data_IF_365818953723
#
_entry.id   IF_365818953723
#
_cell.length_a   1.000
_cell.length_b   1.000
_cell.length_c   1.000
_cell.angle_alpha   90.00
_cell.angle_beta   90.00
_cell.angle_gamma   90.00
#
_symmetry.space_group_name_H-M   'P 1'
#
loop_
_entity.id
_entity.type
_entity.pdbx_description
1 polymer ?
#
# COMPACT_ATOMS: atom_id res chain seq x y z
N UNK A 1 -29.05 12.65 9.75
CA UNK A 1 -28.35 13.37 8.13
C UNK A 1 -27.84 12.20 7.56
N UNK A 2 -28.42 12.41 5.90
CA UNK A 2 -27.79 11.87 5.44
C UNK A 2 -26.63 12.00 5.17
N UNK A 3 -25.22 10.69 4.97
CA UNK A 3 -23.98 10.88 4.74
C UNK A 3 -24.07 11.59 3.14
N UNK A 4 -23.01 12.41 2.60
CA UNK A 4 -22.63 12.69 1.60
C UNK A 4 -22.78 11.34 0.29
N UNK A 5 -22.99 11.63 -0.74
CA UNK A 5 -22.67 10.79 -1.91
C UNK A 5 -21.35 10.43 -1.79
N UNK A 6 -20.86 8.92 -2.19
CA UNK A 6 -19.33 8.80 -2.32
C UNK A 6 -19.60 8.40 -3.92
N UNK A 7 -18.43 9.40 -4.58
CA UNK A 7 -18.24 9.15 -6.57
C UNK A 7 -17.59 8.00 -6.72
N UNK A 8 -18.09 7.04 -6.90
CA UNK A 8 -17.29 5.47 -7.18
C UNK A 8 -16.26 5.67 -8.42
N UNK A 9 -16.38 6.28 -8.86
CA UNK A 9 -15.95 6.16 -10.45
C UNK A 9 -14.62 7.36 -9.85
N UNK A 10 -14.75 8.37 -9.62
CA UNK A 10 -13.41 9.02 -8.41
C UNK A 10 -12.66 8.31 -7.71
N UNK A 11 -13.34 7.42 -7.04
CA UNK A 11 -12.90 6.39 -6.21
C UNK A 11 -11.98 5.49 -6.71
N UNK A 12 -12.40 4.28 -7.63
CA UNK A 12 -12.24 3.48 -9.01
C UNK A 12 -10.80 4.20 -9.84
N UNK A 13 -10.88 5.26 -9.79
CA UNK A 13 -10.00 5.72 -11.33
C UNK A 13 -8.68 6.55 -10.49
N UNK A 14 -9.19 6.79 -9.17
CA UNK A 14 -7.64 7.02 -8.10
C UNK A 14 -7.10 6.05 -7.66
N UNK A 15 -7.67 4.62 -7.35
CA UNK A 15 -7.47 3.54 -7.46
C UNK A 15 -6.48 3.28 -7.89
N UNK A 16 -7.34 3.11 -9.31
CA UNK A 16 -6.31 2.30 -10.05
C UNK A 16 -4.90 3.14 -10.82
N UNK A 17 -4.78 4.60 -10.91
CA UNK A 17 -3.85 4.73 -10.85
C UNK A 17 -2.44 4.80 -9.85
N UNK A 18 -2.91 4.75 -9.00
CA UNK A 18 -2.20 4.67 -7.12
C UNK A 18 -1.60 3.44 -7.78
N UNK A 19 -2.59 2.24 -7.78
CA UNK A 19 -2.27 0.73 -8.09
C UNK A 19 -1.22 0.42 -9.06
N UNK A 20 -1.09 0.94 -10.43
CA UNK A 20 0.10 1.14 -11.41
C UNK A 20 0.65 2.17 -11.22
N UNK A 21 1.08 3.06 -10.24
CA UNK A 21 2.33 3.69 -9.81
C UNK A 21 2.94 2.99 -8.58
N UNK A 22 4.32 2.44 -9.04
CA UNK A 22 5.61 1.91 -8.26
C UNK A 22 5.44 2.35 -7.43
N UNK A 23 6.01 1.41 -6.02
CA UNK A 23 5.92 2.29 -4.26
C UNK A 23 6.72 1.66 -3.36
N UNK A 24 7.37 0.77 -4.28
CA UNK A 24 7.72 -0.18 -2.74
C UNK A 24 8.21 0.59 -1.74
N UNK A 25 8.11 -0.18 -0.27
CA UNK A 25 8.95 1.22 0.66
C UNK A 25 10.56 1.82 0.73
N UNK A 26 10.88 2.59 0.97
CA UNK A 26 11.56 3.33 0.38
C UNK A 26 11.90 3.94 -0.85
N UNK A 27 11.12 4.01 -2.05
CA UNK A 27 11.02 4.11 -3.15
C UNK A 27 9.48 4.88 -3.24
N UNK A 28 9.17 5.54 -2.69
CA UNK A 28 7.69 6.51 -2.73
C UNK A 28 7.46 7.54 -3.26
N UNK A 29 8.66 8.31 -3.55
CA UNK A 29 8.58 9.52 -4.57
C UNK A 29 7.09 9.98 -5.73
N UNK A 30 7.20 8.78 -6.54
CA UNK A 30 6.58 9.22 -7.74
C UNK A 30 4.96 9.18 -7.09
N UNK A 31 4.77 8.44 -6.36
CA UNK A 31 3.36 7.59 -5.19
C UNK A 31 2.68 8.94 -4.68
N UNK A 32 3.90 9.65 -3.79
CA UNK A 32 3.43 10.88 -2.89
C UNK A 32 3.65 11.92 -3.53
N UNK A 33 4.14 12.54 -4.94
CA UNK A 33 4.30 13.46 -6.12
C UNK A 33 2.52 13.03 -6.56
N UNK A 34 2.34 12.23 -6.72
CA UNK A 34 0.79 11.80 -7.53
C UNK A 34 -0.10 11.97 -6.72
N UNK A 35 -0.20 11.62 -5.26
CA UNK A 35 -0.90 11.76 -3.98
C UNK A 35 -0.80 13.59 -3.72
N UNK A 36 0.23 13.91 -3.89
CA UNK A 36 0.11 15.42 -3.33
C UNK A 36 -0.57 16.66 -4.21
N UNK A 37 0.09 16.44 -5.15
CA UNK A 37 -0.84 16.70 -6.52
C UNK A 37 -2.15 16.79 -6.52
N UNK A 38 -3.00 15.55 -6.56
CA UNK A 38 -4.08 15.23 -6.35
C UNK A 38 -4.79 15.96 -5.10
N UNK A 39 -3.97 16.16 -3.82
CA UNK A 39 -4.36 16.61 -2.63
C UNK A 39 -4.63 18.34 -2.28
N UNK A 40 -3.74 18.85 -3.33
CA UNK A 40 -3.55 20.10 -4.13
C UNK A 40 -4.69 20.80 -4.22
N UNK A 41 -5.31 20.10 -5.53
CA UNK A 41 -6.98 20.23 -6.08
C UNK A 41 -7.98 20.56 -5.25
N UNK A 42 -7.52 19.95 -3.83
CA UNK A 42 -8.47 20.69 -2.41
C UNK A 42 -8.33 21.86 -2.42
N UNK A 43 -8.39 23.14 -2.29
CA UNK A 43 -8.20 24.50 -2.15
C UNK A 43 -8.17 24.65 -0.73
N UNK A 44 -8.67 23.91 0.24
CA UNK A 44 -9.20 24.08 1.44
C UNK A 44 -7.77 23.44 2.18
N UNK A 45 -7.43 22.32 1.99
CA UNK A 45 -6.17 21.80 2.03
C UNK A 45 -4.57 22.26 2.39
N UNK A 46 -3.82 21.81 3.44
CA UNK A 46 -2.34 22.44 2.81
C UNK A 46 -1.82 21.55 2.95
N UNK A 47 -1.12 20.57 1.72
CA UNK A 47 -0.27 19.58 1.99
C UNK A 47 1.54 19.83 2.13
N UNK A 48 1.87 19.30 2.57
CA UNK A 48 3.55 19.56 3.33
C UNK A 48 4.01 18.06 3.84
N UNK A 49 4.96 18.06 3.24
CA UNK A 49 5.87 16.59 3.46
C UNK A 49 6.73 16.38 4.44
N UNK A 50 6.69 15.75 5.12
CA UNK A 50 7.42 15.30 6.28
C UNK A 50 8.88 15.53 5.41
N UNK A 51 9.74 15.02 6.83
CA UNK A 51 11.32 15.24 6.26
C UNK A 51 11.59 13.50 5.88
N UNK A 52 10.74 12.42 6.15
CA UNK A 52 10.90 11.22 5.51
C UNK A 52 10.21 11.25 4.76
N UNK A 53 9.51 11.55 3.88
CA UNK A 53 8.48 11.50 2.98
C UNK A 53 7.20 11.44 2.80
N UNK A 54 6.44 11.29 3.95
CA UNK A 54 4.92 11.12 4.43
C UNK A 54 4.64 12.76 3.99
N UNK A 55 3.46 12.52 3.52
CA UNK A 55 2.65 13.35 3.15
C UNK A 55 1.63 13.60 4.08
N UNK A 56 1.17 14.87 4.33
CA UNK A 56 0.48 15.76 5.77
C UNK A 56 -0.37 16.69 5.35
N UNK A 57 -2.13 16.74 5.30
CA UNK A 57 -2.92 17.86 4.91
C UNK A 57 -3.70 17.93 5.94
N UNK A 58 -3.92 19.34 5.88
CA UNK A 58 -4.98 19.67 6.84
C UNK A 58 -5.80 20.29 6.50
N UNK A 59 -7.01 19.69 7.40
CA UNK A 59 -8.60 20.69 6.88
C UNK A 59 -9.00 21.06 8.04
N UNK A 60 -9.38 23.06 7.88
CA UNK A 60 -9.82 23.44 8.97
C UNK A 60 -11.60 22.77 9.33
N UNK A 61 -11.79 22.75 10.46
CA UNK A 61 -12.73 22.07 10.96
C UNK A 61 -13.75 23.62 10.65
N UNK A 62 -15.22 23.19 11.40
CA UNK A 62 -16.25 24.21 12.57
C UNK A 62 -14.99 24.74 13.73
N UNK A 63 -14.41 23.65 14.34
CA UNK A 63 -13.93 23.79 15.69
C UNK A 63 -12.44 23.18 15.67
N UNK A 64 -11.67 23.52 16.79
CA UNK A 64 -10.58 23.04 16.33
C UNK A 64 -10.07 22.83 18.21
N UNK A 65 -10.99 22.51 19.19
CA UNK A 65 -10.97 21.94 20.13
C UNK A 65 -10.63 20.41 20.53
N UNK A 66 -11.20 19.96 19.37
CA UNK A 66 -10.49 18.26 19.82
C UNK A 66 -10.63 18.04 18.36
N UNK A 67 -9.18 18.50 17.84
CA UNK A 67 -8.46 18.21 16.39
C UNK A 67 -8.34 16.45 16.16
N UNK A 68 -8.71 15.52 14.98
CA UNK A 68 -8.53 14.72 14.47
C UNK A 68 -7.30 14.02 13.23
N UNK A 69 -7.28 12.74 13.16
CA UNK A 69 -6.30 12.27 12.29
C UNK A 69 -6.70 11.23 11.78
N UNK A 70 -6.56 11.19 10.26
CA UNK A 70 -6.57 10.21 9.59
C UNK A 70 -5.47 9.45 8.51
N UNK A 71 -5.27 8.10 8.62
CA UNK A 71 -4.07 7.92 8.09
C UNK A 71 -4.05 6.50 7.83
N UNK A 72 -3.52 6.69 6.00
CA UNK A 72 -3.38 5.16 5.33
C UNK A 72 -1.88 5.19 4.68
N UNK A 73 -1.55 4.12 3.77
CA UNK A 73 -0.24 3.96 3.61
C UNK A 73 -0.06 3.60 2.01
N UNK A 74 0.96 4.47 1.61
CA UNK A 74 1.51 4.17 -0.02
C UNK A 74 2.62 3.81 -0.32
N UNK A 75 3.18 3.09 0.52
CA UNK A 75 4.16 2.09 0.56
C UNK A 75 3.34 0.95 0.30
N UNK A 76 4.31 0.08 -0.63
CA UNK A 76 3.67 -1.18 -0.86
C UNK A 76 5.17 -2.46 -0.79
N UNK A 77 4.92 -3.29 -0.25
CA UNK A 77 5.63 -5.49 -0.61
C UNK A 77 6.25 -4.91 -2.27
N UNK A 78 7.65 -5.29 -2.25
CA UNK A 78 8.60 -5.51 -3.22
C UNK A 78 9.58 -6.28 -2.67
N UNK A 79 10.61 -5.50 -3.80
CA UNK A 79 11.97 -6.41 -3.53
C UNK A 79 13.48 -5.17 -3.80
N UNK A 80 14.29 -5.52 -3.64
CA UNK A 80 15.84 -4.95 -3.90
C UNK A 80 16.83 -6.31 -4.45
N UNK A 81 17.84 -5.07 -5.16
CA UNK A 81 18.52 -6.27 -6.14
C UNK A 81 19.55 -6.55 -4.74
N UNK A 82 20.18 -7.85 -4.44
CA UNK A 82 21.01 -8.32 -3.57
C UNK A 82 22.23 -8.21 -4.37
N UNK A 83 21.94 -9.09 -5.68
CA UNK A 83 23.20 -10.13 -6.22
C UNK A 83 22.69 -10.26 -7.39
N UNK A 84 24.29 -9.75 -8.40
CA UNK A 84 24.09 -10.08 -9.53
C UNK A 84 24.55 -11.15 -9.76
N UNK A 85 23.91 -12.46 -10.66
CA UNK A 85 24.48 -13.55 -9.98
C UNK A 85 25.26 -13.83 -11.44
N UNK A 86 26.48 -14.58 -11.40
CA UNK A 86 27.86 -15.19 -12.54
C UNK A 86 26.75 -15.13 -13.80
N UNK A 87 25.48 -15.40 -13.99
CA UNK A 87 24.87 -15.74 -15.50
C UNK A 87 23.99 -14.66 -15.59
N UNK A 88 24.23 -13.98 -14.76
CA UNK A 88 23.50 -12.40 -15.23
C UNK A 88 21.98 -11.99 -14.87
N UNK A 89 21.48 -13.23 -13.71
CA UNK A 89 20.44 -13.25 -13.33
C UNK A 89 20.31 -12.37 -12.01
N UNK A 90 19.19 -11.43 -11.83
CA UNK A 90 19.18 -11.09 -10.07
C UNK A 90 18.77 -11.78 -8.93
N UNK A 91 19.21 -11.70 -7.67
CA UNK A 91 18.93 -12.49 -6.85
C UNK A 91 18.19 -11.33 -5.80
N UNK A 92 17.06 -11.21 -5.36
CA UNK A 92 16.20 -10.92 -4.46
C UNK A 92 16.29 -10.44 -3.16
N UNK A 93 16.10 -8.89 -2.68
CA UNK A 93 16.01 -9.61 -0.73
C UNK A 93 14.66 -8.77 -0.90
N UNK A 94 13.91 -9.05 -0.49
CA UNK A 94 12.11 -8.32 0.08
C UNK A 94 11.88 -7.46 0.71
N UNK A 95 11.01 -6.45 0.18
CA UNK A 95 11.08 -5.37 1.17
C UNK A 95 9.51 -6.03 1.50
N UNK A 96 9.01 -5.37 2.77
CA UNK A 96 8.05 -5.72 3.54
C UNK A 96 7.42 -7.58 3.98
N UNK A 97 6.61 -8.09 4.20
CA UNK A 97 6.62 -9.55 4.28
C UNK A 97 5.88 -9.85 3.60
N UNK A 98 6.14 -10.74 2.70
CA UNK A 98 5.69 -12.09 1.94
C UNK A 98 5.78 -12.86 1.67
N UNK A 99 5.53 -14.19 1.32
CA UNK A 99 6.12 -15.66 0.78
C UNK A 99 6.10 -15.22 -0.80
N UNK A 100 7.46 -16.07 -1.07
CA UNK A 100 7.86 -15.90 -2.62
C UNK A 100 7.11 -16.36 -3.61
N UNK A 101 6.38 -17.65 -2.87
CA UNK A 101 5.28 -18.53 -3.62
C UNK A 101 3.86 -16.79 -4.27
N UNK A 102 3.77 -16.20 -3.40
CA UNK A 102 3.00 -15.22 -4.02
C UNK A 102 3.17 -14.61 -4.92
N UNK A 103 4.82 -14.69 -5.56
CA UNK A 103 5.44 -14.28 -6.57
C UNK A 103 5.89 -14.35 -7.96
N UNK A 104 5.79 -15.84 -7.22
CA UNK A 104 6.76 -16.29 -9.06
C UNK A 104 5.84 -16.49 -9.76
N UNK A 105 6.62 -16.03 -10.85
CA UNK A 105 5.64 -15.76 -12.62
C UNK A 105 5.49 -14.58 -12.50
N UNK A 106 5.63 -13.65 -11.34
CA UNK A 106 4.80 -12.49 -11.95
C UNK A 106 6.41 -11.57 -12.71
N UNK A 107 5.81 -10.47 -13.07
CA UNK A 107 6.48 -9.65 -13.81
C UNK A 107 7.09 -8.54 -13.10
N UNK A 108 7.93 -7.67 -13.14
CA UNK A 108 8.41 -6.89 -12.30
C UNK A 108 9.30 -5.63 -13.27
N UNK A 109 9.16 -4.94 -12.41
CA UNK A 109 10.42 -3.46 -13.03
C UNK A 109 11.46 -3.11 -12.21
N UNK A 110 12.67 -2.88 -12.84
CA UNK A 110 13.50 -2.82 -11.94
C UNK A 110 14.17 -1.47 -12.51
N UNK A 111 14.43 -0.11 -11.14
CA UNK A 111 14.64 0.76 -11.10
C UNK A 111 16.25 0.92 -11.09
N UNK A 112 17.06 1.67 -11.81
CA UNK A 112 18.07 1.83 -11.34
C UNK A 112 18.62 3.90 -11.22
N UNK A 113 19.63 3.14 -9.87
CA UNK A 113 19.74 4.56 -9.52
C UNK A 113 20.23 5.57 -10.94
N UNK A 114 20.55 5.50 -12.19
CA UNK A 114 20.54 6.58 -13.13
C UNK A 114 19.30 7.37 -14.04
N UNK A 115 18.13 6.05 -13.35
CA UNK A 115 17.36 6.28 -13.90
C UNK A 115 16.13 5.76 -15.08
N UNK A 116 17.04 4.38 -15.36
CA UNK A 116 16.58 3.97 -16.44
C UNK A 116 15.59 2.35 -15.61
N UNK A 117 14.77 2.04 -16.19
CA UNK A 117 13.88 1.15 -15.95
C UNK A 117 13.92 -0.50 -16.49
N UNK A 118 14.20 -1.28 -16.21
CA UNK A 118 14.09 -2.75 -17.00
C UNK A 118 12.80 -3.52 -16.56
N UNK A 119 12.62 -4.66 -17.32
CA UNK A 119 11.42 -5.16 -17.50
C UNK A 119 12.00 -6.85 -17.10
N UNK A 120 11.70 -7.80 -16.30
CA UNK A 120 11.84 -9.30 -16.26
C UNK A 120 10.82 -9.81 -15.21
N UNK A 121 10.79 -10.97 -15.17
CA UNK A 121 10.32 -12.14 -14.57
C UNK A 121 10.84 -12.68 -13.45
N UNK A 122 9.91 -12.76 -12.17
CA UNK A 122 10.43 -13.39 -11.04
C UNK A 122 10.33 -14.86 -11.35
N UNK A 123 11.44 -15.50 -11.06
CA UNK A 123 11.23 -17.03 -11.27
C UNK A 123 12.14 -17.85 -10.42
N UNK A 124 11.63 -19.28 -9.99
CA UNK A 124 12.74 -19.99 -9.73
C UNK A 124 14.09 -20.26 -10.19
N UNK A 125 14.94 -20.82 -9.41
CA UNK A 125 16.26 -21.30 -10.25
C UNK A 125 16.05 -21.93 -10.90
N UNK A 126 14.97 -22.68 -10.78
CA UNK A 126 14.98 -24.45 -11.49
C UNK A 126 13.79 -24.06 -11.71
N UNK A 127 12.85 -22.94 -12.65
CA UNK A 127 11.75 -23.14 -13.25
C UNK A 127 11.38 -24.45 -14.14
N UNK A 128 12.33 -25.03 -14.96
CA UNK A 128 11.60 -26.03 -16.20
C UNK A 128 11.76 -27.30 -15.91
N UNK A 129 10.48 -27.81 -15.42
CA UNK A 129 10.86 -29.01 -15.54
C UNK A 129 10.87 -30.34 -16.61
N UNK A 130 11.04 -29.74 -17.32
CA UNK A 130 11.99 -30.27 -18.94
C UNK A 130 12.93 -30.45 -18.52
N UNK A 131 13.72 -29.52 -17.36
CA UNK A 131 15.34 -29.73 -17.18
C UNK A 131 15.51 -30.13 -15.89
N UNK A 132 14.88 -29.97 -15.17
CA UNK A 132 15.59 -30.31 -13.49
C UNK A 132 14.44 -31.49 -13.15
N UNK A 133 12.87 -31.79 -13.88
CA UNK A 133 12.54 -32.94 -13.39
C UNK A 133 11.88 -32.83 -12.13
N UNK A 134 10.85 -33.70 -11.37
CA UNK A 134 10.48 -33.62 -9.94
C UNK A 134 11.26 -32.22 -8.89
N UNK A 135 12.41 -31.90 -9.35
CA UNK A 135 13.23 -31.10 -8.26
C UNK A 135 12.72 -29.48 -8.45
N UNK A 136 11.66 -29.61 -9.51
CA UNK A 136 10.74 -27.89 -9.55
C UNK A 136 9.80 -27.83 -8.47
N UNK A 137 9.58 -29.13 -8.08
CA UNK A 137 8.42 -29.23 -7.43
C UNK A 137 8.84 -29.17 -5.31
N UNK A 138 9.86 -29.58 -5.45
CA UNK A 138 10.72 -29.74 -4.26
C UNK A 138 11.50 -28.47 -3.79
N UNK A 139 11.79 -27.65 -4.70
CA UNK A 139 12.51 -26.96 -4.40
C UNK A 139 11.66 -25.66 -3.76
N UNK A 140 12.35 -25.17 -2.54
CA UNK A 140 11.50 -23.85 -1.68
C UNK A 140 11.50 -22.86 -2.28
N UNK A 141 10.37 -22.16 -2.04
CA UNK A 141 10.32 -20.83 -2.52
C UNK A 141 11.06 -19.77 -1.40
N UNK A 142 12.33 -19.74 -1.37
CA UNK A 142 12.98 -18.80 -0.28
C UNK A 142 14.13 -18.06 -1.12
N UNK A 143 14.37 -17.10 -0.51
CA UNK A 143 15.60 -15.68 -0.80
C UNK A 143 16.40 -16.71 -1.81
N UNK A 144 17.43 -17.73 -1.19
CA UNK A 144 18.02 -18.35 -2.13
C UNK A 144 18.25 -18.84 -3.46
N UNK A 145 16.82 -19.18 -3.71
CA UNK A 145 16.08 -20.05 -5.00
C UNK A 145 14.98 -19.46 -6.10
N UNK A 146 14.78 -18.15 -5.62
CA UNK A 146 13.99 -17.53 -6.02
C UNK A 146 15.09 -16.11 -7.17
N UNK A 147 14.56 -15.79 -8.10
CA UNK A 147 15.81 -14.81 -9.05
C UNK A 147 14.97 -13.90 -9.81
N UNK A 148 15.57 -12.97 -10.88
CA UNK A 148 14.87 -12.15 -11.71
C UNK A 148 15.77 -12.83 -13.15
N UNK A 149 15.24 -13.20 -13.91
CA UNK A 149 15.62 -12.67 -15.20
C UNK A 149 14.77 -11.51 -16.15
N UNK A 150 15.74 -10.45 -16.41
CA UNK A 150 15.43 -9.25 -16.80
C UNK A 150 15.28 -9.61 -18.49
N UNK A 151 14.57 -8.81 -19.16
CA UNK A 151 13.72 -8.94 -20.46
C UNK A 151 15.03 -8.14 -21.31
N UNK A 152 16.33 -8.55 -21.20
CA UNK A 152 17.41 -7.69 -21.43
C UNK A 152 18.63 -8.64 -21.84
N UNK A 153 19.46 -8.95 -22.99
CA UNK A 153 20.52 -9.21 -23.51
C UNK A 153 21.36 -9.09 -22.44
N UNK A 154 21.50 -9.68 -21.60
CA UNK A 154 22.95 -10.24 -20.54
C UNK A 154 22.90 -11.77 -20.26
N UNK A 155 24.47 -12.34 -20.32
CA UNK A 155 24.96 -13.43 -19.85
C UNK A 155 25.53 -13.61 -19.25
N UNK A 156 26.23 -12.42 -18.35
CA UNK A 156 27.24 -12.61 -17.08
C UNK A 156 26.79 -11.42 -15.83
N UNK A 157 27.62 -11.38 -15.12
CA UNK A 157 27.28 -9.99 -14.13
C UNK A 157 27.68 -8.54 -14.85
N UNK A 158 28.91 -8.82 -15.46
CA UNK A 158 29.51 -7.53 -16.33
C UNK A 158 28.93 -6.42 -17.17
N UNK A 159 28.39 -7.74 -18.03
CA UNK A 159 27.08 -7.30 -19.04
C UNK A 159 26.00 -6.86 -17.89
N UNK A 160 25.46 -7.52 -17.45
CA UNK A 160 24.23 -6.76 -16.44
C UNK A 160 24.94 -5.24 -16.16
N UNK A 161 25.88 -5.20 -15.22
CA UNK A 161 26.09 -4.17 -14.74
C UNK A 161 26.26 -2.82 -15.92
N UNK A 162 26.49 -3.36 -16.41
CA UNK A 162 26.62 -2.35 -17.84
C UNK A 162 24.97 -1.71 -18.43
N UNK A 163 24.41 -2.88 -18.37
CA UNK A 163 22.89 -1.85 -18.49
C UNK A 163 22.67 -1.16 -17.36
N UNK A 164 23.22 -0.56 -16.09
CA UNK A 164 22.85 -0.05 -15.13
C UNK A 164 22.71 -0.41 -13.76
N UNK A 165 21.69 -1.68 -14.20
CA UNK A 165 21.48 -2.97 -12.81
C UNK A 165 22.75 -2.62 -12.00
N UNK A 166 22.71 -2.83 -10.36
CA UNK A 166 23.65 -2.42 -9.76
C UNK A 166 22.64 -3.13 -8.41
N UNK A 167 23.17 -3.65 -7.12
CA UNK A 167 23.18 -4.00 -5.84
C UNK A 167 22.21 -2.72 -5.40
N UNK A 168 21.45 -2.86 -4.92
CA UNK A 168 20.46 -2.27 -4.28
C UNK A 168 19.27 -1.46 -5.20
N UNK A 169 19.44 -1.49 -6.46
CA UNK A 169 18.04 -1.08 -7.27
C UNK A 169 16.66 -1.50 -6.59
N UNK A 170 15.87 -0.71 -6.56
CA UNK A 170 14.29 -0.99 -6.41
C UNK A 170 13.68 -2.20 -7.53
N UNK A 171 12.81 -3.43 -6.79
CA UNK A 171 11.97 -3.93 -7.88
C UNK A 171 10.56 -3.93 -7.27
N UNK A 172 9.75 -3.23 -8.32
CA UNK A 172 8.34 -3.39 -8.00
C UNK A 172 7.47 -4.77 -8.73
N UNK A 173 6.62 -5.21 -8.51
CA UNK A 173 6.09 -6.43 -9.30
C UNK A 173 4.81 -5.70 -9.85
N UNK A 174 4.48 -6.39 -11.00
CA UNK A 174 3.24 -5.62 -11.31
C UNK A 174 2.22 -5.97 -10.44
N UNK A 175 0.82 -5.38 -10.72
CA UNK A 175 -0.13 -4.83 -9.64
C UNK A 175 -1.39 -5.80 -10.64
N UNK A 176 -1.04 -5.93 -12.02
CA UNK A 176 -1.99 -6.66 -12.44
C UNK A 176 -3.59 -6.43 -12.12
N UNK A 177 -3.91 -5.26 -12.13
CA UNK A 177 -4.83 -4.05 -11.99
C UNK A 177 -6.35 -4.69 -12.67
N UNK A 178 -7.19 -4.96 -12.22
CA UNK A 178 -8.62 -5.71 -12.84
C UNK A 178 -9.64 -5.42 -12.01
N UNK A 179 -10.62 -4.61 -12.80
CA UNK A 179 -12.09 -4.48 -12.25
C UNK A 179 -13.25 -5.01 -13.18
N UNK A 180 -13.88 -5.82 -12.33
CA UNK A 180 -14.85 -6.58 -13.12
C UNK A 180 -16.08 -7.12 -12.22
N UNK A 181 -17.21 -6.76 -12.74
CA UNK A 181 -18.62 -7.15 -11.69
C UNK A 181 -18.55 -6.78 -10.55
N UNK A 182 -18.24 -5.45 -9.84
CA UNK A 182 -18.39 -4.69 -8.59
C UNK A 182 -17.00 -5.16 -8.07
N UNK A 183 -15.83 -5.98 -8.21
CA UNK A 183 -14.85 -6.38 -7.74
C UNK A 183 -13.84 -5.23 -8.34
N UNK A 184 -12.67 -5.11 -7.58
CA UNK A 184 -11.44 -4.93 -7.97
C UNK A 184 -10.66 -5.56 -7.38
N UNK A 185 -9.32 -6.64 -8.17
CA UNK A 185 -8.70 -7.42 -8.40
C UNK A 185 -7.27 -6.87 -8.36
N UNK A 186 -6.37 -6.57 -7.25
CA UNK A 186 -4.66 -6.49 -7.79
C UNK A 186 -4.24 -6.51 -6.32
N UNK A 187 -2.64 -6.81 -6.59
CA UNK A 187 -1.54 -6.66 -5.91
C UNK A 187 -1.52 -5.48 -5.43
N UNK A 188 -0.90 -5.21 -4.29
CA UNK A 188 -0.72 -4.16 -3.40
C UNK A 188 -2.10 -2.92 -3.56
N UNK A 189 -3.70 -3.44 -3.19
CA UNK A 189 -4.75 -3.32 -2.85
C UNK A 189 -4.49 -2.39 -1.08
N UNK A 190 -3.50 -3.12 -0.34
CA UNK A 190 -2.88 -2.93 0.41
C UNK A 190 -2.27 -1.88 0.39
N UNK A 191 -1.93 -0.56 0.59
CA UNK A 191 -3.00 0.27 1.48
C UNK A 191 -3.65 1.23 0.44
N UNK A 192 -3.08 1.22 -0.85
CA UNK A 192 -3.71 2.47 -1.60
C UNK A 192 -5.33 2.20 -2.19
N UNK A 193 -5.78 1.38 -1.47
CA UNK A 193 -7.28 1.08 -1.54
C UNK A 193 -8.21 2.58 -0.19
N UNK A 194 -7.30 2.40 0.57
CA UNK A 194 -7.41 3.35 1.53
C UNK A 194 -7.45 4.81 1.26
N UNK A 195 -5.73 4.99 0.33
CA UNK A 195 -5.82 6.07 0.07
C UNK A 195 -6.71 6.58 -0.84
N UNK A 196 -7.27 5.73 -1.82
CA UNK A 196 -8.08 6.06 -2.45
C UNK A 196 -9.42 6.63 -1.37
N UNK A 197 -9.89 5.49 -0.47
CA UNK A 197 -11.21 5.86 0.42
C UNK A 197 -10.65 7.31 1.10
N UNK A 198 -9.94 7.54 1.39
CA UNK A 198 -9.87 9.20 1.79
C UNK A 198 -10.30 10.21 1.08
N UNK A 199 -9.38 10.17 -0.06
CA UNK A 199 -9.89 11.23 -1.11
C UNK A 199 -11.04 10.99 -1.39
N UNK A 200 -11.64 10.27 -2.06
CA UNK A 200 -13.18 9.64 -2.03
C UNK A 200 -13.94 10.79 -0.73
N UNK A 201 -13.71 10.66 0.19
CA UNK A 201 -14.53 10.99 1.75
C UNK A 201 -14.38 12.19 2.13
N UNK A 202 -13.17 13.00 1.31
CA UNK A 202 -12.79 14.35 1.34
C UNK A 202 -13.70 14.95 0.26
N UNK A 203 -14.13 14.39 -0.86
CA UNK A 203 -14.07 15.00 -2.43
C UNK A 203 -15.61 14.83 -2.02
N UNK A 204 -16.06 13.65 -1.13
CA UNK A 204 -17.87 13.63 -1.32
C UNK A 204 -18.59 14.99 0.03
N UNK A 205 -17.80 15.31 0.99
CA UNK A 205 -17.79 15.97 1.70
C UNK A 205 -17.97 17.89 0.94
N UNK A 206 -17.17 17.90 0.26
CA UNK A 206 -16.33 19.50 -0.31
C UNK A 206 -17.89 19.42 -1.11
N UNK A 207 -18.28 18.34 -2.11
CA UNK A 207 -19.05 18.24 -2.99
C UNK A 207 -20.60 18.32 -2.94
N UNK A 208 -21.06 18.02 -1.25
CA UNK A 208 -21.75 18.23 -0.29
C UNK A 208 -21.68 19.97 0.26
N UNK A 209 -20.97 20.79 0.10
CA UNK A 209 -20.69 21.92 0.73
C UNK A 209 -20.35 21.90 2.13
N UNK A 210 -20.27 20.52 2.74
CA UNK A 210 -19.87 20.47 3.91
C UNK A 210 -18.23 20.25 4.28
N UNK A 211 -17.74 20.30 5.51
CA UNK A 211 -16.47 20.80 6.02
C UNK A 211 -16.39 19.71 7.60
N UNK A 212 -15.30 19.11 8.33
CA UNK A 212 -14.86 18.61 9.31
C UNK A 212 -15.80 19.40 10.77
N UNK A 213 -16.18 18.53 11.56
CA UNK A 213 -16.41 19.68 12.99
C UNK A 213 -15.34 19.27 13.89
N UNK A 214 -14.50 19.00 13.59
CA UNK A 214 -12.92 19.26 13.95
C UNK A 214 -11.51 19.62 12.81
N UNK A 215 -10.64 19.88 13.18
CA UNK A 215 -9.73 20.21 12.39
C UNK A 215 -9.34 18.71 12.19
N UNK A 216 -8.95 18.64 10.94
CA UNK A 216 -8.74 17.40 10.83
C UNK A 216 -7.42 17.31 9.92
N UNK A 217 -6.73 16.28 10.03
CA UNK A 217 -5.42 16.25 9.05
C UNK A 217 -5.39 14.74 8.73
N UNK A 218 -4.82 14.71 7.21
CA UNK A 218 -4.59 13.44 6.50
C UNK A 218 -3.40 13.28 6.53
N UNK A 219 -3.04 11.64 6.78
CA UNK A 219 -1.24 11.59 7.20
C UNK A 219 -1.31 10.39 5.69
N UNK A 220 -1.05 10.34 4.80
CA UNK A 220 -0.78 9.58 3.65
C UNK A 220 0.92 8.98 4.16
N UNK A 221 0.91 7.82 4.73
CA UNK A 221 2.43 7.15 5.07
C UNK A 221 3.03 6.42 3.95
N UNK A 222 4.31 6.34 3.92
CA UNK A 222 5.16 5.82 2.91
C UNK A 222 6.19 4.62 3.64
N UNK A 223 6.04 4.26 4.84
CA UNK A 223 7.03 3.20 5.58
C UNK A 223 6.54 2.21 6.06
N UNK A 224 4.67 2.33 6.12
CA UNK A 224 4.14 1.12 7.30
C UNK A 224 4.78 -0.35 7.02
N UNK A 225 4.83 -1.07 5.77
CA UNK A 225 5.54 -2.10 5.52
C UNK A 225 6.51 -2.95 5.97
N UNK A 226 6.94 -1.91 7.04
CA UNK A 226 8.06 -1.60 7.71
C UNK A 226 8.28 -2.00 9.15
N UNK A 227 7.28 -1.50 9.10
CA UNK A 227 6.74 -1.15 10.60
C UNK A 227 6.87 0.31 11.68
N UNK A 228 7.64 0.92 10.29
CA UNK A 228 7.74 2.65 10.65
C UNK A 228 6.19 3.39 10.85
N UNK A 229 5.18 2.90 10.25
CA UNK A 229 3.81 3.89 9.66
C UNK A 229 3.87 4.98 9.97
N UNK A 230 2.88 5.81 10.46
CA UNK A 230 3.06 6.65 10.50
C UNK A 230 3.78 7.53 11.91
N UNK A 231 4.91 7.03 12.02
CA UNK A 231 5.72 7.68 13.69
C UNK A 231 5.33 9.05 13.61
N UNK A 232 5.40 9.81 12.63
CA UNK A 232 5.51 11.41 13.13
C UNK A 232 5.30 12.44 11.89
N UNK A 233 4.69 13.60 12.40
CA UNK A 233 4.23 14.27 11.39
C UNK A 233 2.40 14.82 11.73
N UNK A 234 2.16 14.33 12.29
CA UNK A 234 0.50 14.78 13.26
C UNK A 234 1.36 15.87 14.58
N UNK A 235 -0.12 16.36 14.27
CA UNK A 235 -0.40 17.87 15.23
C UNK A 235 -0.51 17.00 17.03
N UNK A 236 0.73 18.02 17.57
CA UNK A 236 1.06 17.31 19.15
C UNK A 236 -0.25 17.61 20.08
N UNK A 237 -1.49 18.11 19.77
CA UNK A 237 -2.92 18.63 20.45
C UNK A 237 -3.93 17.68 19.85
N UNK A 238 -3.24 16.59 18.69
CA UNK A 238 -4.36 15.58 18.07
C UNK A 238 -5.13 14.60 19.43
N UNK A 239 -6.47 14.67 19.38
CA UNK A 239 -7.09 14.20 20.43
C UNK A 239 -7.85 12.36 19.84
N UNK A 240 -7.55 12.49 18.43
CA UNK A 240 -8.03 10.92 17.99
C UNK A 240 -7.40 10.84 16.99
N UNK A 241 -6.83 9.41 16.11
CA UNK A 241 -6.03 9.39 15.21
C UNK A 241 -7.06 7.77 14.96
N UNK A 242 -7.44 7.64 13.88
CA UNK A 242 -8.00 6.45 12.94
C UNK A 242 -6.69 6.04 12.00
N UNK A 243 -6.33 5.04 12.18
CA UNK A 243 -5.61 4.06 10.80
C UNK A 243 -6.45 3.40 10.09
N UNK A 244 -6.73 4.18 8.48
CA UNK A 244 -7.79 3.47 7.41
C UNK A 244 -6.99 2.14 7.06
N UNK A 245 -6.94 1.51 6.93
CA UNK A 245 -6.23 -0.07 6.31
C UNK A 245 -7.02 -1.24 6.26
N UNK A 246 -6.32 -2.52 5.38
CA UNK A 246 -7.29 -3.51 5.18
C UNK A 246 -7.65 -4.59 5.89
N UNK A 247 -8.90 -4.62 5.34
CA UNK A 247 -9.17 -6.12 6.05
C UNK A 247 -8.21 -7.69 6.22
N UNK A 248 -7.78 -8.27 6.65
CA UNK A 248 -7.21 -9.93 6.64
C UNK A 248 -8.36 -10.47 6.26
N UNK A 249 -8.91 -11.29 5.27
CA UNK A 249 -9.57 -12.19 5.30
C UNK A 249 -9.49 -13.71 5.43
N UNK A 250 -9.73 -14.43 6.05
CA UNK A 250 -9.52 -16.19 6.40
C UNK A 250 -10.29 -16.72 7.49
N UNK A 251 -9.77 -17.91 7.70
CA UNK A 251 -10.42 -19.07 8.83
C UNK A 251 -9.97 -18.47 9.98
N UNK A 252 -11.48 -18.44 10.71
CA UNK A 252 -10.95 -17.65 12.39
C UNK A 252 -11.58 -16.15 12.05
N UNK A 253 -11.22 -15.42 11.04
CA UNK A 253 -11.78 -14.09 10.64
C UNK A 253 -13.33 -13.88 10.77
N UNK A 254 -13.87 -13.05 10.83
CA UNK A 254 -15.21 -12.41 10.65
C UNK A 254 -15.56 -11.19 9.53
N UNK A 255 -14.46 -10.43 9.06
CA UNK A 255 -14.22 -9.78 7.63
C UNK A 255 -14.78 -10.44 6.49
N UNK A 256 -15.13 -9.77 5.64
CA UNK A 256 -15.32 -10.44 4.31
C UNK A 256 -15.17 -8.69 3.28
N UNK A 257 -15.43 -9.31 2.00
CA UNK A 257 -15.25 -8.27 0.70
C UNK A 257 -16.53 -7.23 0.40
N UNK A 258 -17.61 -7.56 1.26
CA UNK A 258 -18.20 -6.54 1.52
C UNK A 258 -18.81 -5.97 2.46
N UNK A 259 -18.10 -5.67 3.63
CA UNK A 259 -18.09 -4.95 4.77
C UNK A 259 -17.14 -3.68 5.14
N UNK A 260 -17.23 -3.01 5.28
CA UNK A 260 -16.19 -1.89 6.31
C UNK A 260 -16.00 -3.25 7.85
N UNK A 261 -14.51 -2.91 7.96
CA UNK A 261 -14.16 -3.84 9.35
C UNK A 261 -13.32 -2.90 10.72
N UNK A 262 -14.49 -3.22 11.11
CA UNK A 262 -13.15 -2.10 12.39
C UNK A 262 -12.82 -3.51 13.06
N UNK A 263 -11.14 -3.07 13.04
CA UNK A 263 -10.40 -3.96 13.71
C UNK A 263 -10.62 -3.07 15.15
N UNK A 264 -10.75 -4.66 16.18
CA UNK A 264 -10.31 -3.95 17.98
C UNK A 264 -9.21 -4.95 18.52
N UNK A 265 -8.28 -5.62 18.02
CA UNK A 265 -7.17 -5.84 18.34
C UNK A 265 -6.34 -6.62 16.97
N UNK A 266 -4.83 -6.37 17.28
CA UNK A 266 -4.40 -6.70 15.99
C UNK A 266 -2.99 -7.68 17.24
N UNK A 267 -2.17 -7.81 16.25
CA UNK A 267 -1.34 -8.56 16.97
C UNK A 267 0.16 -7.81 17.57
N UNK A 268 -0.26 -6.21 17.37
CA UNK A 268 0.66 -5.15 18.56
C UNK A 268 -0.77 -4.94 20.05
N UNK A 269 -1.87 -5.00 19.70
CA UNK A 269 -2.22 -5.36 20.97
C UNK A 269 -3.87 -4.78 20.88
N UNK A 270 -5.13 -4.17 21.72
CA UNK A 270 -6.78 -4.02 21.72
C UNK A 270 -6.00 -2.51 21.46
N UNK A 271 -7.17 -2.37 20.39
CA UNK A 271 -7.57 -0.36 19.83
C UNK A 271 -8.17 -0.18 20.89
N UNK A 272 -8.20 1.43 21.30
CA UNK A 272 -8.45 2.33 22.18
C UNK A 272 -10.59 1.87 22.31
N UNK A 273 -10.31 1.30 22.93
CA UNK A 273 -12.41 0.74 23.66
C UNK A 273 -13.28 1.76 23.16
N UNK A 274 -12.74 3.31 23.57
CA UNK A 274 -14.24 4.32 23.72
C UNK A 274 -14.19 4.47 22.17
N UNK A 275 -12.99 4.69 21.62
CA UNK A 275 -13.03 5.15 20.22
C UNK A 275 -13.83 3.74 19.65
N UNK A 276 -13.49 2.48 19.34
CA UNK A 276 -14.23 1.32 18.74
C UNK A 276 -16.02 1.08 19.27
N UNK A 277 -16.46 2.03 20.63
CA UNK A 277 -17.48 1.92 20.66
C UNK A 277 -18.04 3.85 19.86
N UNK A 278 -17.78 4.67 19.94
CA UNK A 278 -17.59 5.79 19.28
C UNK A 278 -18.11 5.27 17.70
N UNK A 279 -17.13 4.73 17.35
CA UNK A 279 -17.09 4.17 15.87
C UNK A 279 -18.58 2.89 15.37
N UNK A 280 -18.60 2.18 16.23
CA UNK A 280 -20.23 1.03 16.35
C UNK A 280 -21.24 2.27 16.42
N UNK A 281 -21.18 2.76 17.19
CA UNK A 281 -22.41 3.56 17.46
C UNK A 281 -22.99 4.75 15.59
N UNK A 282 -21.52 5.09 15.22
CA UNK A 282 -21.57 5.86 14.13
C UNK A 282 -22.16 5.08 13.01
N UNK A 283 -21.61 3.67 13.06
CA UNK A 283 -21.90 2.61 11.68
C UNK A 283 -23.50 2.28 12.16
N UNK A 284 -24.09 2.40 13.01
CA UNK A 284 -25.22 2.20 13.62
C UNK A 284 -26.40 3.11 13.57
N UNK A 285 -26.17 4.41 13.66
CA UNK A 285 -26.59 5.36 13.10
C UNK A 285 -26.62 5.70 11.77
N UNK A 286 -25.91 5.84 11.18
CA UNK A 286 -25.44 6.16 9.72
C UNK A 286 -25.92 4.55 8.61
N UNK A 287 -26.66 3.39 9.12
CA UNK A 287 -26.66 2.13 8.69
C UNK A 287 -25.60 1.65 8.12
N UNK A 288 -24.32 2.09 8.51
CA UNK A 288 -22.87 1.94 7.68
C UNK A 288 -22.92 0.02 7.53
N UNK A 289 -23.27 -0.76 7.12
CA UNK A 289 -23.02 -2.31 7.25
C UNK A 289 -21.10 -2.44 7.78
N UNK A 290 -21.42 -3.48 8.81
CA UNK A 290 -19.66 -3.21 9.24
C UNK A 290 -19.47 -4.53 9.74
N UNK A 291 -18.38 -5.03 10.27
CA UNK A 291 -17.75 -6.24 10.82
C UNK A 291 -16.98 -5.78 12.21
N UNK A 292 -16.84 -6.63 12.76
CA UNK A 292 -15.83 -6.57 14.07
C UNK A 292 -14.70 -7.99 13.87
N UNK A 293 -13.29 -7.24 14.15
CA UNK A 293 -12.43 -8.37 13.73
C UNK A 293 -11.28 -8.08 14.43
N UNK A 294 -10.57 -9.22 14.67
CA UNK A 294 -9.13 -9.24 15.56
C UNK A 294 -8.12 -9.60 14.55
N UNK A 295 -7.01 -9.30 14.39
CA UNK A 295 -5.93 -9.93 13.62
C UNK A 295 -4.52 -10.29 13.70
N UNK A 296 -4.89 -11.53 14.30
CA UNK A 296 -3.64 -12.08 15.25
C UNK A 296 -2.27 -11.59 14.44
N UNK A 297 -1.78 -11.95 13.45
CA UNK A 297 -0.33 -12.11 12.95
C UNK A 297 -0.50 -10.86 11.61
N UNK A 298 -1.41 -10.09 12.08
CA UNK A 298 -1.27 -8.59 11.19
C UNK A 298 -0.65 -7.71 12.53
N UNK A 299 -0.27 -6.75 12.26
CA UNK A 299 0.62 -5.58 12.88
C UNK A 299 1.03 -4.21 12.13
N UNK A 300 0.51 -3.07 12.77
CA UNK A 300 0.98 -1.69 11.50
C UNK A 300 1.94 -0.96 12.42
#
# INVERSE_FOLDING_TARGET
SDLPQIDSEYLLNLLKILLNTPSPTGFTGDVIDLVSQNMADFSFLSPELTRKGALVATWEGSLNDSPRALTAHADTLGAMVKEIKSNGRLKLTKIGGFAWNTVEGEGCTIFTSQGNTFRGSILLSKASGHVHGSKVNDLKREDSNMEVRLDARTTDADQTRDLGVQVGDFVAFDPRVESHNGFIRSRHLDDKACVACIFAAIKALQSAGLQPSQTTTFHISNYEEVGHGAASGFPPDLAELITVDMAAVGEGQTSDEFHSTLCVKDSGGPYHHGLNQKLRQLAEEYQVPYKVDIYPYYGS
#
